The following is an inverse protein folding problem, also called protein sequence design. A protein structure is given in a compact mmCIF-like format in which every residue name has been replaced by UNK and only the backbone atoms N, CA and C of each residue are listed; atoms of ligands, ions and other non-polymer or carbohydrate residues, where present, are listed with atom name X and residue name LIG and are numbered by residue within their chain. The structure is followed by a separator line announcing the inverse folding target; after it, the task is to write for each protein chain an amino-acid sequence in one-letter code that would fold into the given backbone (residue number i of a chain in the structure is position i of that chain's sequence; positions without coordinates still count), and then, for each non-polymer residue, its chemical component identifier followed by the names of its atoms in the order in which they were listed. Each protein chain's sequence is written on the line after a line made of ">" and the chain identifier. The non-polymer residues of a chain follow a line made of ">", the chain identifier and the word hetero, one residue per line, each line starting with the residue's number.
data_IF_249632793028
#
_entry.id   IF_249632793028
#
_cell.length_a   1.000
_cell.length_b   1.000
_cell.length_c   1.000
_cell.angle_alpha   90.00
_cell.angle_beta   90.00
_cell.angle_gamma   90.00
#
_symmetry.space_group_name_H-M   'P 1'
#
loop_
_entity.id
_entity.type
_entity.pdbx_description
1 polymer ?
#
# COMPACT_ATOMS: atom_id res chain seq x y z
N UNK A 1 -10.30 -5.97 0.01
CA UNK A 1 -9.41 -5.10 0.37
C UNK A 1 -10.11 -4.03 1.16
N UNK A 2 -10.90 -3.11 -0.03
CA UNK A 2 -11.62 -2.03 0.26
C UNK A 2 -12.45 -2.35 1.48
N UNK A 3 -13.59 -3.44 1.26
CA UNK A 3 -14.84 -4.21 2.24
C UNK A 3 -14.01 -4.35 3.43
N UNK A 4 -12.74 -5.16 3.87
CA UNK A 4 -11.98 -5.08 4.86
C UNK A 4 -11.63 -3.88 5.84
N UNK A 5 -11.13 -3.09 4.96
CA UNK A 5 -10.79 -2.31 5.93
C UNK A 5 -12.08 -0.86 6.22
N UNK A 6 -13.20 -0.75 5.29
CA UNK A 6 -14.29 0.07 5.30
C UNK A 6 -14.92 -0.84 6.74
N UNK A 7 -14.85 -2.21 6.54
CA UNK A 7 -15.53 -2.94 7.77
C UNK A 7 -15.23 -2.84 9.16
N UNK A 8 -13.48 -2.32 9.43
CA UNK A 8 -12.98 -2.20 10.77
C UNK A 8 -12.28 -0.56 11.18
N UNK A 9 -13.62 0.22 10.21
CA UNK A 9 -13.60 1.54 10.46
C UNK A 9 -12.50 1.98 10.21
N UNK A 10 -11.53 2.15 9.76
CA UNK A 10 -10.31 2.71 9.15
C UNK A 10 -10.55 3.05 8.04
N UNK A 11 -10.12 4.33 7.72
CA UNK A 11 -10.57 5.61 6.64
C UNK A 11 -8.87 4.97 5.57
N UNK A 12 -9.99 4.23 4.18
CA UNK A 12 -9.72 3.73 2.87
C UNK A 12 -9.29 4.38 1.98
N UNK A 13 -8.36 5.22 1.52
CA UNK A 13 -8.65 5.83 -0.12
C UNK A 13 -8.16 4.50 -1.01
N UNK A 14 -8.82 4.35 -1.83
CA UNK A 14 -9.02 3.53 -3.40
C UNK A 14 -8.77 4.38 -4.09
N UNK A 15 -7.96 4.09 -5.27
CA UNK A 15 -7.50 5.02 -5.77
C UNK A 15 -6.50 6.16 -5.76
N UNK A 16 -6.22 6.57 -5.06
CA UNK A 16 -5.63 7.77 -4.69
C UNK A 16 -4.52 8.26 -5.93
N UNK A 17 -5.23 8.86 -7.08
CA UNK A 17 -4.47 9.79 -8.15
C UNK A 17 -3.09 10.32 -7.38
N UNK A 18 -1.94 10.13 -7.68
CA UNK A 18 -0.56 11.26 -7.94
C UNK A 18 -0.62 11.39 -9.15
N UNK A 19 0.25 12.78 -8.88
CA UNK A 19 0.83 13.43 -10.72
C UNK A 19 1.63 11.84 -11.30
N UNK A 20 1.56 10.86 -10.99
CA UNK A 20 2.79 9.87 -11.52
C UNK A 20 1.89 8.56 -11.55
N UNK A 21 1.20 8.49 -10.89
CA UNK A 21 0.27 7.14 -10.94
C UNK A 21 -1.20 6.70 -9.88
N UNK A 22 -1.09 5.94 -9.77
CA UNK A 22 -2.82 5.51 -8.76
C UNK A 22 -2.27 4.44 -8.01
N UNK A 23 -1.87 4.66 -6.51
CA UNK A 23 -1.79 3.46 -5.68
C UNK A 23 -2.98 2.69 -5.91
N UNK A 24 -2.57 1.73 -5.45
CA UNK A 24 -3.77 0.51 -5.40
C UNK A 24 -4.53 0.35 -4.14
N UNK A 25 -4.08 0.66 -3.08
CA UNK A 25 -5.30 1.08 -1.21
C UNK A 25 -3.96 1.62 -0.46
N UNK A 26 -4.37 2.74 -0.35
CA UNK A 26 -4.09 3.95 1.25
C UNK A 26 -4.86 3.44 2.49
N UNK A 27 -4.42 3.20 3.22
CA UNK A 27 -5.35 2.91 4.46
C UNK A 27 -4.17 4.27 5.41
N UNK A 28 -5.01 5.09 6.35
CA UNK A 28 -4.74 6.40 7.47
C UNK A 28 -5.48 5.69 8.60
N UNK A 29 -4.64 5.30 9.41
CA UNK A 29 -5.28 5.53 11.25
C UNK A 29 -4.16 6.83 12.00
N UNK A 30 -4.65 6.69 13.03
CA UNK A 30 -4.21 7.78 13.89
C UNK A 30 -2.54 7.63 13.80
N UNK A 31 -2.06 6.55 14.00
CA UNK A 31 -0.57 6.36 14.15
C UNK A 31 0.34 6.03 12.81
N UNK A 32 -0.34 6.17 12.07
CA UNK A 32 0.12 5.64 10.68
C UNK A 32 -0.14 6.08 9.47
N UNK A 33 -0.01 5.70 8.04
CA UNK A 33 -0.07 5.68 7.22
C UNK A 33 0.13 4.39 5.79
N UNK A 34 -0.67 3.48 5.63
CA UNK A 34 -0.08 2.54 5.05
C UNK A 34 -0.24 2.58 3.68
N UNK A 35 0.63 2.25 2.71
CA UNK A 35 0.35 2.12 1.52
C UNK A 35 0.44 0.75 0.75
N UNK A 36 -0.43 0.39 -0.33
CA UNK A 36 -0.48 -0.80 -0.59
C UNK A 36 -0.11 -1.00 -2.23
N UNK A 37 0.88 -1.98 -2.58
CA UNK A 37 0.87 -2.06 -4.15
C UNK A 37 0.63 -4.04 -4.18
N UNK A 38 0.20 -4.13 -5.10
CA UNK A 38 -0.42 -5.34 -5.26
C UNK A 38 0.36 -6.16 -6.80
N UNK A 39 0.56 -7.38 -6.74
CA UNK A 39 1.10 -7.96 -7.92
C UNK A 39 0.30 -9.28 -8.16
N UNK A 40 0.24 -9.48 -8.96
CA UNK A 40 -0.55 -10.86 -9.68
C UNK A 40 0.74 -11.75 -10.18
N UNK A 41 1.61 -12.65 -9.70
CA UNK A 41 2.56 -13.51 -10.64
C UNK A 41 3.70 -12.92 -10.77
N UNK A 42 4.30 -12.33 -9.87
CA UNK A 42 5.35 -11.45 -9.26
C UNK A 42 6.12 -11.48 -8.42
N UNK A 43 6.50 -10.59 -7.65
CA UNK A 43 6.97 -10.34 -6.43
C UNK A 43 6.48 -9.20 -5.35
N UNK A 44 6.53 -9.28 -4.12
CA UNK A 44 6.54 -8.18 -3.04
C UNK A 44 7.32 -7.20 -3.20
N UNK A 45 8.80 -7.36 -4.05
CA UNK A 45 9.92 -6.52 -3.59
C UNK A 45 9.08 -5.68 -5.36
N UNK A 46 8.99 -6.05 -6.10
CA UNK A 46 8.71 -5.55 -7.26
C UNK A 46 7.42 -4.65 -7.24
N UNK A 47 6.43 -5.06 -6.10
CA UNK A 47 5.28 -3.95 -5.58
C UNK A 47 6.21 -2.90 -4.80
N UNK A 48 7.15 -3.49 -3.38
CA UNK A 48 7.66 -2.08 -2.87
C UNK A 48 8.20 -1.43 -4.11
N UNK A 49 9.15 -1.51 -4.94
CA UNK A 49 10.31 -0.94 -5.63
C UNK A 49 8.91 -0.02 -6.56
N UNK A 50 7.46 -0.48 -6.86
CA UNK A 50 6.42 0.92 -7.76
C UNK A 50 6.33 1.37 -6.89
N UNK A 51 6.07 1.39 -5.21
CA UNK A 51 5.29 2.33 -4.22
C UNK A 51 6.66 3.39 -4.27
N UNK A 52 8.42 3.04 -4.28
CA UNK A 52 8.82 4.23 -4.04
C UNK A 52 9.27 4.87 -5.35
N UNK A 53 9.12 4.22 -6.59
CA UNK A 53 9.27 4.77 -7.77
C UNK A 53 8.39 5.61 -8.42
N UNK A 54 6.90 5.51 -8.05
CA UNK A 54 5.82 6.22 -8.32
C UNK A 54 6.06 7.25 -6.97
N UNK A 55 6.37 7.77 -6.31
CA UNK A 55 6.30 8.31 -5.05
C UNK A 55 5.28 8.59 -4.10
N UNK A 56 4.22 7.06 -4.01
CA UNK A 56 3.28 7.75 -3.19
C UNK A 56 3.51 7.57 -1.59
N UNK A 57 4.52 7.59 -1.95
CA UNK A 57 4.53 8.23 -0.33
C UNK A 57 4.93 9.83 0.03
N UNK A 58 4.93 10.04 -0.71
CA UNK A 58 5.42 12.04 -0.74
C UNK A 58 4.34 12.95 -0.35
N UNK A 59 3.37 12.66 -0.37
CA UNK A 59 2.01 13.43 0.15
C UNK A 59 1.65 13.35 1.95
N UNK A 60 2.09 11.84 2.40
CA UNK A 60 1.99 11.57 3.33
C UNK A 60 3.62 12.22 4.38
N UNK A 61 4.64 12.59 3.74
CA UNK A 61 5.87 13.26 4.71
C UNK A 61 5.62 13.84 5.67
N UNK A 62 4.76 14.61 5.39
CA UNK A 62 4.46 16.24 6.20
C UNK A 62 3.34 15.67 7.03
N UNK A 63 3.08 14.09 7.10
CA UNK A 63 2.28 13.51 8.34
C UNK A 63 2.93 13.83 9.75
N UNK A 64 2.78 14.80 10.64
CA UNK A 64 3.53 14.78 11.69
C UNK A 64 2.76 13.75 12.46
N UNK A 65 4.04 12.78 13.14
CA UNK A 65 3.59 12.16 14.51
C UNK A 65 3.09 10.71 13.68
N UNK A 66 2.49 10.29 12.31
CA UNK A 66 2.49 9.06 11.67
C UNK A 66 3.40 8.39 11.36
N UNK A 67 3.31 7.38 11.26
CA UNK A 67 4.66 5.95 10.44
C UNK A 67 4.20 6.01 9.08
N UNK A 68 4.88 5.95 8.45
CA UNK A 68 4.59 6.13 7.40
C UNK A 68 5.03 3.73 6.50
N UNK A 69 4.20 3.52 6.19
CA UNK A 69 4.59 1.83 5.94
C UNK A 69 4.43 1.19 4.76
N UNK A 70 5.43 0.88 3.88
CA UNK A 70 4.54 0.44 2.36
C UNK A 70 4.46 -0.96 2.86
N UNK A 71 3.89 -1.72 1.59
CA UNK A 71 2.83 -2.69 2.00
C UNK A 71 3.29 -3.47 0.71
N UNK A 72 4.13 -4.59 0.16
CA UNK A 72 4.54 -4.56 -0.97
C UNK A 72 3.99 -6.46 -1.37
N UNK A 73 2.86 -6.49 -1.81
CA UNK A 73 1.80 -8.04 -1.88
C UNK A 73 2.10 -8.65 -3.30
N UNK A 74 2.47 -10.17 -3.15
CA UNK A 74 1.97 -10.94 -4.75
C UNK A 74 1.18 -11.94 -4.29
N UNK A 75 0.28 -12.21 -5.10
CA UNK A 75 -0.42 -13.27 -5.40
C UNK A 75 -0.63 -14.01 -6.48
N UNK A 76 -0.89 -15.05 -6.14
CA UNK A 76 -0.48 -15.80 -7.12
C UNK A 76 -2.26 -16.64 -7.29
N UNK A 77 -2.02 -16.23 -9.18
CA UNK A 77 -3.39 -16.51 -10.09
C UNK A 77 -3.70 -18.50 -10.04
N UNK A 78 -2.81 -19.19 -9.59
CA UNK A 78 -3.29 -20.47 -9.38
C UNK A 78 -3.57 -20.95 -8.37
N UNK A 79 -3.23 -20.32 -7.31
CA UNK A 79 -3.87 -20.39 -5.95
C UNK A 79 -5.04 -19.76 -5.68
N UNK A 80 -5.07 -18.62 -6.26
CA UNK A 80 -6.10 -17.64 -6.42
C UNK A 80 -5.88 -16.97 -4.65
N UNK A 81 -4.77 -16.97 -4.24
CA UNK A 81 -4.08 -16.40 -2.71
C UNK A 81 -3.30 -15.81 -2.71
N UNK A 82 -3.07 -15.16 -1.91
CA UNK A 82 -1.58 -14.27 -1.45
C UNK A 82 -0.96 -15.39 -1.66
N UNK A 83 0.45 -14.82 -2.13
CA UNK A 83 1.42 -16.23 -2.16
C UNK A 83 2.85 -15.40 -1.48
N UNK A 84 2.85 -14.18 -0.87
CA UNK A 84 4.00 -13.22 -0.93
C UNK A 84 3.44 -11.75 -0.22
N UNK A 85 4.26 -11.33 0.93
CA UNK A 85 4.20 -10.12 1.41
C UNK A 85 5.02 -9.43 2.00
N UNK A 86 5.57 -8.52 1.71
CA UNK A 86 6.49 -7.65 2.28
C UNK A 86 6.18 -5.90 2.99
N UNK A 87 6.85 -6.01 4.31
CA UNK A 87 6.60 -4.50 4.68
C UNK A 87 7.99 -4.06 5.05
N UNK A 88 8.36 -2.44 4.44
CA UNK A 88 8.63 -1.53 4.97
C UNK A 88 8.51 -0.27 5.71
N UNK A 89 9.02 -0.21 6.94
CA UNK A 89 8.55 0.94 7.82
C UNK A 89 9.67 2.51 7.23
N UNK A 90 9.12 3.16 6.79
CA UNK A 90 9.49 4.72 6.01
C UNK A 90 10.11 5.12 7.59
N UNK A 91 11.42 5.68 7.13
CA UNK A 91 12.25 6.75 7.74
C UNK A 91 11.40 8.15 7.81
#
# INVERSE_FOLDING_TARGET
>A
IYLIFSLLGYYIHTEVKSAVGRADAVCVTDEAVYVFEFKVDSSAEAALRQIDDRGYMIPFRNETGKKLVKVGVNISSSTRSLDDWLVEYGA
#
